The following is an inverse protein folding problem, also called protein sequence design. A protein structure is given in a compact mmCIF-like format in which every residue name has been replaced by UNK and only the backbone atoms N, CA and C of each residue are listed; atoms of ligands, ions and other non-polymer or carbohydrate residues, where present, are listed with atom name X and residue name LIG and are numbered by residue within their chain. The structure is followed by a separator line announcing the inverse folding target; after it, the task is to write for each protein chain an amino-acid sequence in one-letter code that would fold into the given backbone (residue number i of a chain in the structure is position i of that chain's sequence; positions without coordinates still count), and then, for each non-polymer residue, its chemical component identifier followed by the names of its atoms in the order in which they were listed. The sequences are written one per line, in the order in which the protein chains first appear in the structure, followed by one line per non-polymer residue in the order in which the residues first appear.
data_IF_300077669236
#
_entry.id   IF_300077669236
#
_cell.length_a   1.000
_cell.length_b   1.000
_cell.length_c   1.000
_cell.angle_alpha   90.00
_cell.angle_beta   90.00
_cell.angle_gamma   90.00
#
_symmetry.space_group_name_H-M   'P 1'
#
loop_
_entity.id
_entity.type
_entity.pdbx_description
1 polymer ?
#
# COMPACT_ATOMS: atom_id res chain seq x y z
N UNK A 1 37.49 -26.66 -7.18
CA UNK A 1 36.55 -25.98 -7.65
C UNK A 1 36.51 -24.86 -6.42
N UNK A 2 36.18 -23.04 -6.95
CA UNK A 2 36.48 -22.03 -6.37
C UNK A 2 35.27 -21.86 -5.10
N UNK A 3 35.17 -21.51 -3.78
CA UNK A 3 34.64 -21.28 -3.08
C UNK A 3 34.53 -19.98 -3.24
N UNK A 4 33.20 -19.46 -4.20
CA UNK A 4 32.78 -18.60 -4.22
C UNK A 4 32.22 -18.19 -2.49
N UNK A 5 32.82 -16.87 -2.25
CA UNK A 5 32.68 -16.51 -0.65
C UNK A 5 31.58 -15.57 -1.20
N UNK A 6 30.04 -16.16 -1.04
CA UNK A 6 29.01 -15.54 -0.75
C UNK A 6 28.70 -14.35 0.17
N UNK A 7 29.25 -13.25 -0.21
CA UNK A 7 29.52 -11.96 0.23
C UNK A 7 27.80 -11.61 0.88
N UNK A 8 26.98 -11.34 1.80
CA UNK A 8 25.75 -11.11 1.71
C UNK A 8 25.38 -9.74 1.95
N UNK A 9 24.45 -9.48 0.79
CA UNK A 9 24.64 -7.78 0.12
C UNK A 9 23.92 -6.72 1.44
N UNK A 10 23.49 -7.11 2.33
CA UNK A 10 23.31 -6.02 3.17
C UNK A 10 23.04 -6.73 5.22
N UNK A 11 23.76 -6.09 5.95
CA UNK A 11 24.09 -6.09 7.43
C UNK A 11 22.16 -6.32 7.84
N UNK A 12 21.51 -6.02 7.82
CA UNK A 12 20.15 -6.11 7.73
C UNK A 12 19.75 -7.66 7.50
N UNK A 13 20.36 -8.53 6.23
CA UNK A 13 19.78 -10.19 6.02
C UNK A 13 20.34 -10.92 7.03
N UNK A 14 19.88 -11.17 7.96
CA UNK A 14 20.08 -12.36 8.89
C UNK A 14 19.30 -13.50 8.13
N UNK A 15 20.06 -14.60 7.70
CA UNK A 15 19.52 -16.08 7.54
C UNK A 15 19.48 -16.82 8.18
N UNK A 16 18.73 -17.37 9.25
CA UNK A 16 18.48 -18.38 9.83
C UNK A 16 18.58 -19.52 9.35
N UNK A 17 19.52 -20.62 9.26
CA UNK A 17 19.55 -21.85 9.15
C UNK A 17 18.71 -23.09 9.42
N UNK A 18 18.02 -23.25 9.67
CA UNK A 18 17.34 -24.71 10.70
C UNK A 18 18.40 -25.54 10.57
N UNK A 19 18.74 -25.96 12.02
CA UNK A 19 19.68 -27.17 12.71
C UNK A 19 18.95 -28.55 11.91
N UNK A 20 19.55 -29.19 11.90
CA UNK A 20 19.19 -30.64 11.94
C UNK A 20 18.30 -31.37 13.30
N UNK A 21 18.04 -30.36 14.16
CA UNK A 21 17.75 -31.04 15.39
C UNK A 21 16.35 -30.77 15.26
N UNK A 22 15.80 -29.04 14.86
CA UNK A 22 14.46 -28.61 14.47
C UNK A 22 14.08 -29.39 13.44
N UNK A 23 14.77 -29.44 12.63
CA UNK A 23 14.43 -30.48 11.27
C UNK A 23 13.40 -31.97 12.04
N UNK A 24 14.07 -32.62 13.09
CA UNK A 24 13.82 -33.40 13.42
C UNK A 24 12.79 -33.31 14.27
N UNK A 25 12.81 -32.77 14.85
CA UNK A 25 11.67 -31.91 15.87
C UNK A 25 10.09 -31.62 15.22
N UNK A 26 10.03 -31.86 13.87
CA UNK A 26 8.60 -31.60 12.89
C UNK A 26 8.40 -30.02 12.58
N UNK A 27 9.75 -28.61 12.93
CA UNK A 27 10.08 -27.44 12.42
C UNK A 27 9.77 -27.35 10.92
N UNK A 28 8.90 -26.73 10.32
CA UNK A 28 8.84 -26.49 9.08
C UNK A 28 9.82 -25.24 8.80
N UNK A 29 10.33 -25.27 7.78
CA UNK A 29 11.18 -24.20 7.21
C UNK A 29 9.94 -23.19 7.29
N UNK A 30 10.02 -22.06 7.26
CA UNK A 30 9.32 -20.80 6.67
C UNK A 30 10.35 -20.08 5.98
N UNK A 31 9.94 -19.54 4.56
CA UNK A 31 10.97 -18.81 4.01
C UNK A 31 9.75 -17.53 3.54
N UNK A 32 10.61 -16.44 4.59
CA UNK A 32 9.40 -15.17 4.76
C UNK A 32 9.77 -14.42 3.52
N UNK A 33 11.26 -14.59 3.02
CA UNK A 33 12.00 -13.25 2.01
C UNK A 33 12.34 -14.58 0.52
N UNK A 34 12.15 -13.66 -0.37
CA UNK A 34 12.49 -14.09 -1.38
C UNK A 34 13.37 -13.20 -2.45
N UNK A 35 14.65 -13.51 -2.90
CA UNK A 35 15.76 -13.19 -3.59
C UNK A 35 15.55 -12.94 -5.26
N UNK A 36 14.85 -12.56 -6.49
CA UNK A 36 15.68 -12.49 -7.76
C UNK A 36 16.22 -11.65 -8.26
N UNK A 37 17.60 -12.34 -8.63
CA UNK A 37 18.24 -11.42 -9.53
C UNK A 37 18.72 -12.11 -10.67
N UNK A 38 19.72 -11.49 -11.25
CA UNK A 38 20.30 -11.91 -12.48
C UNK A 38 19.61 -11.07 -13.94
N UNK A 39 19.24 -10.74 -14.19
CA UNK A 39 18.72 -9.27 -15.29
C UNK A 39 17.57 -9.98 -15.36
N UNK A 40 16.78 -10.52 -14.76
CA UNK A 40 14.69 -10.84 -15.17
C UNK A 40 14.25 -9.96 -15.99
N UNK A 41 13.72 -9.97 -17.02
CA UNK A 41 12.56 -9.83 -17.50
C UNK A 41 10.94 -9.73 -17.11
N UNK A 42 11.10 -10.50 -16.93
CA UNK A 42 9.53 -10.89 -16.60
C UNK A 42 9.20 -12.09 -15.21
N UNK A 43 8.09 -11.89 -14.57
CA UNK A 43 7.81 -13.01 -13.56
C UNK A 43 7.08 -14.02 -13.85
N UNK A 44 7.13 -14.84 -13.17
CA UNK A 44 6.02 -15.98 -13.49
C UNK A 44 5.07 -15.67 -12.41
N UNK A 45 3.92 -15.95 -13.04
CA UNK A 45 2.37 -15.64 -12.06
C UNK A 45 2.28 -16.43 -10.96
N UNK A 46 2.95 -17.46 -10.58
CA UNK A 46 3.02 -18.45 -9.73
C UNK A 46 3.90 -17.34 -8.31
N UNK A 47 4.84 -16.87 -8.82
CA UNK A 47 5.52 -15.62 -7.59
C UNK A 47 3.91 -15.28 -6.66
N UNK A 48 3.15 -14.84 -7.52
CA UNK A 48 1.90 -13.71 -6.56
C UNK A 48 1.61 -14.68 -5.57
N UNK A 49 1.31 -16.49 -5.90
CA UNK A 49 0.64 -16.97 -4.51
C UNK A 49 1.39 -17.12 -3.36
N UNK A 50 2.68 -16.62 -3.46
CA UNK A 50 3.54 -16.94 -2.35
C UNK A 50 3.16 -16.31 -1.33
N UNK A 51 1.79 -16.01 -0.92
CA UNK A 51 0.76 -14.80 -0.13
C UNK A 51 1.79 -14.66 1.48
N UNK A 52 2.50 -15.75 1.77
CA UNK A 52 3.57 -15.81 3.12
C UNK A 52 4.97 -14.76 3.03
N UNK A 53 4.95 -14.16 1.75
CA UNK A 53 6.32 -13.47 1.72
C UNK A 53 5.73 -11.96 2.58
N UNK A 54 7.33 -11.42 3.22
CA UNK A 54 7.35 -10.36 3.56
C UNK A 54 7.74 -9.56 3.59
N UNK A 55 8.95 -9.90 2.49
CA UNK A 55 10.32 -9.26 1.89
C UNK A 55 10.18 -10.08 0.37
N UNK A 56 10.54 -9.07 -0.46
CA UNK A 56 10.79 -9.04 -1.79
C UNK A 56 11.46 -8.39 -2.48
N UNK A 57 12.86 -8.62 -2.79
CA UNK A 57 13.95 -8.08 -3.40
C UNK A 57 14.54 -8.58 -4.73
N UNK A 58 13.92 -7.49 -5.32
CA UNK A 58 13.97 -7.66 -7.14
C UNK A 58 14.82 -6.64 -7.49
N UNK A 59 15.60 -5.63 -6.87
CA UNK A 59 17.00 -5.01 -7.38
C UNK A 59 17.37 -5.74 -8.95
N UNK A 60 18.61 -4.77 -9.45
CA UNK A 60 18.69 -5.09 -10.62
C UNK A 60 18.46 -6.18 -11.39
N UNK A 61 17.08 -6.08 -12.12
CA UNK A 61 16.96 -6.48 -12.73
C UNK A 61 16.37 -5.94 -14.22
N UNK A 62 15.76 -6.59 -15.21
CA UNK A 62 15.43 -5.83 -16.19
C UNK A 62 14.12 -5.64 -16.44
N UNK A 63 13.09 -6.10 -15.50
CA UNK A 63 11.79 -5.57 -15.24
C UNK A 63 11.46 -4.13 -15.91
N UNK A 64 10.13 -4.59 -17.12
CA UNK A 64 9.29 -3.43 -17.50
C UNK A 64 8.29 -2.93 -16.90
N UNK A 65 8.18 -4.10 -16.03
CA UNK A 65 6.05 -3.40 -15.89
C UNK A 65 6.32 -5.00 -14.41
N UNK A 66 5.52 -4.26 -13.51
CA UNK A 66 4.62 -5.25 -12.24
C UNK A 66 3.44 -4.98 -12.89
N UNK A 67 2.82 -6.93 -12.96
CA UNK A 67 1.28 -7.41 -13.11
C UNK A 67 0.87 -6.50 -11.84
N UNK A 68 -0.68 -6.52 -12.10
CA UNK A 68 -1.52 -5.91 -11.04
C UNK A 68 -1.88 -7.33 -9.24
N UNK A 69 -1.29 -8.47 -9.57
CA UNK A 69 -0.91 -9.77 -9.29
C UNK A 69 -0.48 -9.76 -7.80
N UNK A 70 0.75 -8.40 -8.04
CA UNK A 70 1.54 -8.28 -6.67
C UNK A 70 0.68 -8.24 -5.87
N UNK A 71 -0.66 -7.39 -5.28
CA UNK A 71 -1.54 -6.97 -4.41
C UNK A 71 -1.75 -8.07 -3.43
N UNK A 72 -1.73 -9.51 -4.64
CA UNK A 72 -1.99 -10.68 -3.53
C UNK A 72 -1.28 -10.77 -2.21
N UNK A 73 -0.12 -10.41 -2.21
CA UNK A 73 1.09 -10.48 -1.76
C UNK A 73 0.77 -9.51 -0.12
N UNK A 74 -0.29 -9.84 0.21
CA UNK A 74 -0.88 -8.95 1.25
C UNK A 74 -0.34 -8.42 2.69
N UNK A 75 0.58 -9.38 2.95
CA UNK A 75 1.81 -9.56 3.96
C UNK A 75 2.82 -8.81 3.59
N UNK A 76 3.07 -8.49 2.51
CA UNK A 76 4.58 -7.97 2.15
C UNK A 76 4.80 -6.79 2.60
N UNK A 77 5.86 -6.58 3.73
CA UNK A 77 6.47 -5.49 4.27
C UNK A 77 7.40 -4.94 3.41
N UNK A 78 8.49 -5.74 2.86
CA UNK A 78 9.52 -4.69 1.86
C UNK A 78 9.23 -4.85 0.53
N UNK A 79 9.73 -4.32 -0.29
CA UNK A 79 9.30 -4.22 -1.64
C UNK A 79 10.59 -3.68 -2.24
N UNK A 80 11.75 -4.54 -2.84
CA UNK A 80 12.94 -3.33 -3.40
C UNK A 80 12.65 -3.77 -4.88
N UNK A 81 12.32 -2.60 -5.42
CA UNK A 81 12.26 -3.10 -7.29
C UNK A 81 13.50 -2.33 -7.83
N UNK A 82 14.44 -1.40 -7.12
CA UNK A 82 14.96 -0.37 -7.43
C UNK A 82 16.18 -1.16 -8.70
N UNK A 83 16.48 -0.16 -9.72
CA UNK A 83 17.29 -0.32 -10.33
C UNK A 83 16.59 -1.43 -11.79
N UNK A 84 15.31 -0.93 -12.20
CA UNK A 84 14.59 -1.43 -13.46
C UNK A 84 14.30 -0.67 -14.46
N UNK A 85 13.40 -1.41 -15.08
CA UNK A 85 13.03 -0.78 -16.28
C UNK A 85 11.82 -0.37 -16.03
N UNK A 86 11.34 0.02 -14.90
CA UNK A 86 9.31 -0.14 -14.83
C UNK A 86 9.44 1.47 -15.30
N UNK A 87 8.52 1.05 -16.09
CA UNK A 87 7.62 2.41 -16.80
C UNK A 87 6.23 3.03 -15.78
N UNK A 88 5.35 2.15 -15.48
CA UNK A 88 4.38 2.59 -14.60
C UNK A 88 4.10 1.54 -13.41
N UNK A 89 3.61 1.87 -12.80
CA UNK A 89 2.97 0.74 -11.30
C UNK A 89 1.87 0.71 -11.44
N UNK A 90 1.00 -0.61 -11.50
CA UNK A 90 -0.53 -0.98 -11.11
C UNK A 90 -1.00 -0.48 -9.88
N UNK A 91 -2.49 -0.05 -9.88
CA UNK A 91 -3.27 1.14 -9.12
C UNK A 91 -3.42 0.26 -7.83
N UNK A 92 -3.29 -1.13 -8.19
CA UNK A 92 -3.62 -2.27 -6.88
C UNK A 92 -2.52 -2.50 -6.50
N UNK A 93 -1.04 -1.86 -6.59
CA UNK A 93 -0.08 -2.02 -5.37
C UNK A 93 -0.89 -0.89 -4.02
N UNK A 94 -1.62 -0.16 -4.58
CA UNK A 94 -2.23 0.64 -3.20
C UNK A 94 -3.36 -0.17 -2.11
N UNK A 95 -3.31 -1.55 -2.38
CA UNK A 95 -4.09 -2.69 -1.98
C UNK A 95 -3.17 -2.93 -0.75
N UNK A 96 -1.91 -3.08 -0.60
CA UNK A 96 -0.73 -3.71 -0.18
C UNK A 96 -0.58 -2.73 1.19
N UNK A 97 -1.14 -2.75 2.17
CA UNK A 97 -1.62 -1.86 3.38
C UNK A 97 -0.49 -2.13 4.21
N UNK A 98 0.28 -3.44 3.89
CA UNK A 98 1.25 -3.87 5.14
C UNK A 98 2.34 -3.23 4.72
N UNK A 99 2.73 -2.28 3.44
CA UNK A 99 4.12 -1.76 2.92
C UNK A 99 4.51 -0.83 3.87
N UNK A 100 5.67 -1.32 4.31
CA UNK A 100 6.50 -0.10 5.23
C UNK A 100 7.17 0.71 4.42
N UNK A 101 8.32 -0.08 3.86
CA UNK A 101 9.22 0.00 2.82
C UNK A 101 8.91 -0.41 1.13
N UNK A 102 9.10 0.82 0.07
CA UNK A 102 9.15 0.49 -1.14
C UNK A 102 10.38 0.91 -1.78
N UNK A 103 11.13 0.54 -2.52
CA UNK A 103 12.14 0.88 -3.36
C UNK A 103 11.86 0.91 -4.76
N UNK A 104 12.25 1.68 -5.27
CA UNK A 104 11.86 2.43 -6.85
C UNK A 104 12.92 3.31 -7.40
N UNK A 105 14.07 3.13 -6.58
CA UNK A 105 14.83 3.93 -7.49
C UNK A 105 15.62 3.75 -8.64
N UNK A 106 15.75 4.64 -9.29
CA UNK A 106 16.58 3.80 -10.98
C UNK A 106 15.33 3.21 -11.88
N UNK A 107 14.63 3.76 -11.88
CA UNK A 107 13.01 3.53 -12.70
C UNK A 107 13.21 4.35 -14.59
N UNK A 108 12.10 4.05 -15.04
CA UNK A 108 11.54 5.00 -15.79
C UNK A 108 10.10 5.43 -15.45
N UNK A 109 9.88 5.83 -14.20
CA UNK A 109 8.24 6.01 -13.03
C UNK A 109 8.07 7.62 -14.48
N UNK A 110 7.15 8.02 -14.95
CA UNK A 110 7.10 9.22 -15.19
C UNK A 110 5.71 9.85 -14.10
N UNK A 111 4.92 8.86 -13.98
CA UNK A 111 3.52 9.34 -12.88
C UNK A 111 3.72 8.34 -11.81
N UNK A 112 3.26 8.42 -10.86
CA UNK A 112 2.58 7.51 -9.56
C UNK A 112 1.48 7.48 -9.71
N UNK A 113 0.57 6.16 -9.79
CA UNK A 113 -0.68 5.76 -9.46
C UNK A 113 -1.70 6.55 -8.22
N UNK A 114 -2.40 7.20 -8.15
CA UNK A 114 -2.89 7.62 -6.46
C UNK A 114 -3.12 7.05 -5.31
N UNK A 115 -3.38 6.22 -6.11
CA UNK A 115 -3.73 4.63 -5.50
C UNK A 115 -2.77 4.21 -4.16
N UNK A 116 -1.52 4.54 -4.69
CA UNK A 116 -0.43 4.25 -3.80
C UNK A 116 -0.09 5.67 -2.50
N UNK A 117 -1.21 6.29 -2.44
CA UNK A 117 -1.88 7.06 -1.28
C UNK A 117 -2.23 6.61 0.06
N UNK A 118 -3.29 5.60 -0.23
CA UNK A 118 -3.46 4.49 0.00
C UNK A 118 -2.61 3.37 1.22
N UNK A 119 -1.23 3.87 0.94
CA UNK A 119 -0.35 3.04 1.83
C UNK A 119 -0.03 3.90 2.95
N UNK A 120 -0.65 3.88 3.64
CA UNK A 120 -0.62 4.88 5.13
C UNK A 120 0.69 4.25 6.15
N UNK A 121 0.68 3.21 6.02
CA UNK A 121 1.37 2.42 6.70
C UNK A 121 2.80 2.70 6.34
N UNK A 122 3.61 2.96 5.36
CA UNK A 122 4.54 3.22 3.98
C UNK A 122 5.53 4.37 5.23
N UNK A 123 6.53 3.72 5.28
CA UNK A 123 7.73 4.96 6.36
C UNK A 123 8.38 5.13 5.35
N UNK A 124 9.04 4.07 3.90
CA UNK A 124 9.97 4.36 3.54
C UNK A 124 9.92 4.26 1.95
N UNK A 125 10.11 5.73 1.08
CA UNK A 125 9.13 5.32 -0.57
C UNK A 125 10.62 6.01 -1.23
N UNK A 126 11.47 5.32 -2.37
CA UNK A 126 12.41 5.52 -2.96
C UNK A 126 12.09 5.52 -4.42
N UNK A 127 11.99 7.19 -4.36
CA UNK A 127 12.43 7.60 -5.81
C UNK A 127 13.36 8.22 -6.89
N UNK A 128 14.45 8.25 -5.87
CA UNK A 128 15.25 8.84 -6.58
C UNK A 128 16.13 8.29 -8.11
N UNK A 129 16.13 8.76 -9.20
CA UNK A 129 16.75 8.43 -10.65
C UNK A 129 15.37 8.33 -11.33
N UNK A 130 14.14 8.13 -10.81
CA UNK A 130 12.96 8.39 -11.67
C UNK A 130 12.60 9.48 -12.59
N UNK A 131 12.45 9.63 -13.74
CA UNK A 131 12.15 11.00 -15.05
C UNK A 131 10.59 11.35 -14.43
N UNK A 132 10.41 11.11 -13.12
CA UNK A 132 8.73 12.04 -12.11
C UNK A 132 9.19 13.54 -12.65
N UNK A 133 7.30 14.28 -12.66
CA UNK A 133 7.11 15.17 -12.84
C UNK A 133 7.99 15.91 -11.38
N UNK A 134 8.08 17.72 -11.93
CA UNK A 134 8.63 18.35 -11.02
C UNK A 134 7.90 18.48 -9.88
N UNK A 135 6.47 18.40 -9.68
CA UNK A 135 5.75 18.55 -8.88
C UNK A 135 5.40 17.77 -7.74
N UNK A 136 5.88 16.16 -8.39
CA UNK A 136 5.57 15.39 -7.48
C UNK A 136 7.39 15.16 -6.51
N UNK A 137 8.37 16.01 -7.66
CA UNK A 137 9.49 15.56 -6.79
C UNK A 137 9.62 16.76 -5.79
N UNK A 138 9.53 17.74 -5.80
CA UNK A 138 9.37 18.76 -4.84
C UNK A 138 8.61 18.62 -3.98
N UNK A 139 7.49 18.08 -4.04
CA UNK A 139 6.75 17.08 -2.57
C UNK A 139 7.76 16.13 -2.20
N UNK A 140 8.19 15.21 -2.71
CA UNK A 140 9.23 14.40 -1.92
C UNK A 140 10.37 14.65 -1.35
N UNK A 141 10.92 15.98 -2.10
CA UNK A 141 12.35 16.29 -1.54
C UNK A 141 11.65 17.08 -0.01
N UNK A 142 11.01 17.76 0.37
CA UNK A 142 10.45 18.03 1.29
C UNK A 142 10.78 16.95 2.80
N UNK A 143 11.09 17.88 3.98
CA UNK A 143 11.10 17.37 5.09
C UNK A 143 9.98 16.34 4.95
N UNK A 144 9.73 15.09 5.70
CA UNK A 144 8.78 14.04 5.67
C UNK A 144 8.09 13.84 3.86
N UNK A 145 8.52 13.83 3.33
CA UNK A 145 8.36 14.21 1.63
C UNK A 145 7.50 12.89 1.26
N UNK A 146 7.61 11.71 1.63
CA UNK A 146 7.24 10.29 1.54
C UNK A 146 5.57 10.23 2.44
N UNK A 147 5.78 11.24 3.37
CA UNK A 147 4.27 11.31 3.76
C UNK A 147 3.56 12.06 3.13
N UNK A 148 4.18 13.29 2.58
CA UNK A 148 3.04 14.69 2.56
C UNK A 148 2.89 14.09 0.56
N UNK A 149 3.67 13.35 0.18
CA UNK A 149 3.56 12.62 -1.26
C UNK A 149 2.54 11.92 -1.35
N UNK A 150 2.35 10.58 -0.30
CA UNK A 150 1.07 10.15 -0.48
C UNK A 150 0.02 10.32 0.05
N UNK A 151 -0.17 11.76 1.44
CA UNK A 151 -1.02 12.21 1.29
C UNK A 151 -2.12 13.12 0.12
N UNK A 152 -1.00 13.78 -0.75
CA UNK A 152 -1.29 14.29 -1.90
C UNK A 152 -2.10 13.47 -2.87
N UNK A 153 -1.38 12.55 -2.75
CA UNK A 153 -1.79 11.14 -3.96
C UNK A 153 -3.05 10.70 -3.49
N UNK A 154 -3.14 10.27 -2.04
CA UNK A 154 -5.00 9.60 -1.44
C UNK A 154 -5.75 11.34 -1.66
N UNK A 155 -5.53 12.52 -1.34
CA UNK A 155 -6.28 13.84 -1.38
C UNK A 155 -6.91 13.70 -2.81
N UNK A 156 -5.95 13.04 -4.06
CA UNK A 156 -6.45 13.46 -5.69
C UNK A 156 -7.06 12.20 -6.11
N UNK A 157 -7.21 11.57 -5.21
CA UNK A 157 -7.16 9.59 -5.57
C UNK A 157 -9.05 9.94 -6.05
N UNK A 158 -9.87 10.93 -5.65
CA UNK A 158 -11.07 10.80 -5.62
C UNK A 158 -11.26 12.11 -6.82
N UNK A 159 -10.50 12.74 -7.50
CA UNK A 159 -10.66 13.78 -8.05
C UNK A 159 -10.16 12.68 -10.03
N UNK A 160 -10.10 11.66 -9.86
CA UNK A 160 -9.81 11.16 -11.20
C UNK A 160 -11.00 9.99 -11.13
N UNK A 161 -11.97 9.58 -9.99
CA UNK A 161 -13.32 9.17 -10.39
C UNK A 161 -14.70 9.94 -11.12
N UNK A 162 -14.40 10.98 -11.41
CA UNK A 162 -14.99 11.84 -11.37
C UNK A 162 -14.70 13.58 -11.27
N UNK A 163 -15.00 14.56 -12.14
CA UNK A 163 -15.75 15.49 -12.32
C UNK A 163 -16.62 15.65 -11.78
N UNK A 164 -16.90 15.22 -10.45
CA UNK A 164 -18.43 15.19 -9.68
C UNK A 164 -17.88 16.06 -8.73
N UNK A 165 -18.85 17.39 -8.84
CA UNK A 165 -18.65 18.31 -7.32
C UNK A 165 -18.02 17.98 -6.03
N UNK A 166 -17.53 18.48 -5.44
CA UNK A 166 -17.13 18.84 -3.79
C UNK A 166 -18.21 18.51 -2.69
N UNK A 167 -19.88 18.23 -3.56
CA UNK A 167 -21.17 18.26 -2.56
C UNK A 167 -21.54 17.09 -2.30
N UNK A 168 -21.61 17.12 -0.91
CA UNK A 168 -22.41 15.92 -0.30
C UNK A 168 -21.69 14.61 -0.45
N UNK A 169 -21.39 14.11 1.13
CA UNK A 169 -21.67 12.70 1.03
C UNK A 169 -22.69 11.68 0.93
N UNK A 170 -22.51 10.27 0.64
CA UNK A 170 -23.85 9.44 0.36
C UNK A 170 -24.91 10.10 1.15
N UNK A 171 -25.79 9.97 0.48
CA UNK A 171 -26.97 10.37 1.13
C UNK A 171 -27.67 9.73 2.22
N UNK A 172 -27.95 9.81 3.62
CA UNK A 172 -28.03 9.23 4.78
C UNK A 172 -29.70 8.47 4.65
N UNK A 173 -29.87 7.00 3.84
CA UNK A 173 -30.95 6.79 3.72
C UNK A 173 -31.06 5.87 5.40
N UNK A 174 -32.35 6.27 5.74
CA UNK A 174 -33.17 5.32 7.17
C UNK A 174 -33.21 4.25 6.31
N UNK A 175 -32.91 3.07 6.60
CA UNK A 175 -32.84 1.93 6.67
C UNK A 175 -33.88 1.25 7.86
N UNK A 176 -35.30 1.35 7.89
CA UNK A 176 -36.09 0.45 7.98
C UNK A 176 -36.18 -0.66 8.81
N UNK A 177 -35.84 -1.23 9.86
CA UNK A 177 -35.52 -2.24 9.92
C UNK A 177 -36.63 -3.51 10.88
N UNK A 178 -37.74 -2.43 11.32
CA UNK A 178 -38.80 -2.81 11.27
C UNK A 178 -39.77 -2.24 11.33
N UNK A 179 -41.01 -2.72 10.36
CA UNK A 179 -42.43 -1.64 10.82
C UNK A 179 -43.31 -1.75 11.59
N UNK A 180 -43.85 -0.68 12.05
CA UNK A 180 -44.80 -1.02 13.34
C UNK A 180 -45.61 -2.04 13.25
N UNK A 181 -46.46 -2.70 14.51
CA UNK A 181 -46.81 -3.81 14.33
C UNK A 181 -48.13 -3.65 15.30
N UNK A 182 -49.44 -3.99 15.13
CA UNK A 182 -50.68 -4.22 16.48
C UNK A 182 -49.82 -4.16 17.85
N UNK A 183 -48.69 -5.29 18.46
CA UNK A 183 -48.12 -5.42 19.11
C UNK A 183 -47.25 -4.16 19.90
N UNK A 184 -46.52 -3.41 18.54
CA UNK A 184 -45.53 -2.60 18.96
C UNK A 184 -45.36 -1.62 18.03
N UNK A 185 -45.96 -0.36 18.68
CA UNK A 185 -46.56 0.75 17.47
C UNK A 185 -44.78 1.71 17.85
N UNK A 186 -44.20 1.14 18.00
CA UNK A 186 -43.07 1.83 17.45
C UNK A 186 -41.72 1.65 16.08
N UNK A 187 -41.44 2.01 14.91
CA UNK A 187 -40.96 1.90 14.38
C UNK A 187 -39.16 1.89 14.42
N UNK A 188 -38.59 0.77 14.25
CA UNK A 188 -36.93 0.86 14.80
C UNK A 188 -36.74 0.99 13.10
N UNK A 189 -35.65 2.26 13.02
CA UNK A 189 -35.18 2.28 11.93
C UNK A 189 -33.52 2.23 12.51
N UNK A 190 -32.03 2.24 11.44
CA UNK A 190 -31.38 2.24 11.54
C UNK A 190 -30.79 3.47 10.29
N UNK A 191 -29.74 4.12 11.22
CA UNK A 191 -29.09 5.53 10.14
C UNK A 191 -27.37 5.21 10.13
N UNK A 192 -26.99 4.99 8.95
CA UNK A 192 -25.44 5.30 8.75
C UNK A 192 -25.12 7.00 9.94
N UNK A 193 -24.77 7.15 10.61
CA UNK A 193 -24.14 8.18 11.65
C UNK A 193 -22.43 7.75 11.49
N UNK A 194 -22.20 8.72 10.08
CA UNK A 194 -20.60 8.59 10.17
C UNK A 194 -20.15 10.12 11.32
N UNK A 195 -20.95 10.67 12.25
CA UNK A 195 -20.90 11.94 13.07
C UNK A 195 -20.38 11.44 14.20
N UNK A 196 -20.02 9.67 15.15
CA UNK A 196 -19.87 9.60 16.40
C UNK A 196 -17.95 10.10 16.30
N UNK A 197 -17.49 10.50 15.12
CA UNK A 197 -16.18 10.80 15.82
C UNK A 197 -15.97 12.26 15.88
N UNK A 198 -16.05 13.03 17.15
CA UNK A 198 -15.77 14.22 17.27
C UNK A 198 -14.39 14.68 16.33
N UNK A 199 -14.03 15.57 16.16
CA UNK A 199 -12.87 16.41 15.29
C UNK A 199 -11.59 16.12 15.91
N UNK A 200 -11.60 16.04 17.15
CA UNK A 200 -10.31 15.75 17.99
C UNK A 200 -10.08 14.13 17.87
N UNK A 201 -10.79 13.02 17.38
CA UNK A 201 -10.66 11.84 17.16
C UNK A 201 -10.40 11.36 15.35
N UNK A 202 -10.78 11.97 14.57
CA UNK A 202 -10.67 11.88 13.36
C UNK A 202 -9.46 12.67 12.84
N UNK A 203 -8.58 11.77 13.19
CA UNK A 203 -7.25 12.24 12.79
C UNK A 203 -6.79 11.25 11.92
N UNK A 204 -5.45 11.91 11.05
CA UNK A 204 -4.73 10.86 9.87
C UNK A 204 -3.83 10.00 10.90
N UNK A 205 -3.45 9.57 11.81
CA UNK A 205 -3.34 8.57 12.73
C UNK A 205 -3.98 7.41 12.81
N UNK A 206 -5.65 7.84 13.46
CA UNK A 206 -6.05 6.71 13.30
C UNK A 206 -6.80 6.30 11.58
N UNK A 207 -7.11 7.80 10.81
CA UNK A 207 -7.98 7.46 9.63
C UNK A 207 -6.77 7.68 8.29
N UNK A 208 -5.47 6.59 8.56
CA UNK A 208 -4.76 7.30 7.71
C UNK A 208 -5.43 6.52 6.15
N UNK A 209 -6.12 5.76 6.37
CA UNK A 209 -6.36 5.79 4.55
C UNK A 209 -7.23 6.64 4.43
N UNK A 210 -7.93 7.33 4.77
CA UNK A 210 -8.78 8.30 4.59
C UNK A 210 -8.37 10.01 4.02
N UNK A 211 -8.87 10.58 3.15
CA UNK A 211 -8.20 11.84 2.05
C UNK A 211 -8.29 12.74 3.94
N UNK A 212 -7.41 14.31 3.19
CA UNK A 212 -7.74 15.02 4.44
C UNK A 212 -9.22 15.58 4.63
N UNK A 213 -9.88 15.85 3.46
CA UNK A 213 -11.28 16.60 3.13
C UNK A 213 -12.67 15.69 3.95
N UNK A 214 -12.19 14.66 3.85
CA UNK A 214 -13.21 13.29 4.21
C UNK A 214 -12.86 13.35 5.71
N UNK A 215 -11.99 13.38 6.44
CA UNK A 215 -11.71 13.84 7.68
C UNK A 215 -12.49 15.14 8.69
N UNK A 216 -12.20 16.12 7.36
CA UNK A 216 -12.37 17.80 7.87
C UNK A 216 -14.23 17.16 8.70
N UNK A 217 -14.37 18.08 9.93
CA UNK A 217 -15.54 18.24 10.28
C UNK A 217 -16.54 19.16 9.25
N UNK A 218 -16.34 20.01 8.94
CA UNK A 218 -17.40 20.88 7.79
C UNK A 218 -17.95 20.03 7.03
N UNK A 219 -17.09 19.44 6.35
CA UNK A 219 -17.42 18.22 5.12
C UNK A 219 -17.93 17.04 5.88
N UNK A 220 -17.88 16.52 6.78
CA UNK A 220 -18.44 15.43 7.99
C UNK A 220 -20.21 16.47 8.38
N UNK A 221 -19.89 17.15 8.93
CA UNK A 221 -21.15 17.72 9.85
C UNK A 221 -22.12 18.19 8.50
N UNK A 222 -21.85 18.48 7.12
CA UNK A 222 -22.86 18.80 5.87
C UNK A 222 -23.72 17.47 5.43
N UNK A 223 -22.95 16.31 5.93
CA UNK A 223 -23.19 14.71 5.43
C UNK A 223 -24.55 14.50 6.01
#
# INVERSE_FOLDING_TARGET
MPKEKYEPPDPRRMYTIMSSEEAANGKKSHWAELEISGKVRSLSSSLWSLTHLTALHLSDNSLSRIPSDIAKLHNLVYLDLSSNKIRSLPAELGNMVSLRELHLNNNLLRVLPFELGKLFQLQTLGLKGNPLTQDILNLYLEPDGTRRLLNYLLDNLAGTAKRISTEQPPPRSWIMLQEPDRTRPTALFSVMCYNVLCDKYATRQLYGYCPSWALNWDYRKKA
#
